data_IF_690787522128
#
_entry.id   IF_690787522128
#
_cell.length_a   1.000
_cell.length_b   1.000
_cell.length_c   1.000
_cell.angle_alpha   90.00
_cell.angle_beta   90.00
_cell.angle_gamma   90.00
#
_symmetry.space_group_name_H-M   'P 1'
#
loop_
_entity.id
_entity.type
_entity.pdbx_description
1 polymer ?
#
# COMPACT_ATOMS: atom_id res chain seq x y z
N UNK A 1 -7.54 -8.66 -11.11
CA UNK A 1 -6.58 -9.79 -12.07
C UNK A 1 -7.18 -11.14 -10.90
N UNK A 2 -6.99 -12.25 -11.80
CA UNK A 2 -6.96 -13.48 -11.09
C UNK A 2 -5.42 -14.04 -10.38
N UNK A 3 -5.70 -14.08 -8.86
CA UNK A 3 -4.27 -14.73 -8.30
C UNK A 3 -4.03 -16.09 -8.13
N UNK A 4 -3.11 -16.35 -7.81
CA UNK A 4 -2.42 -17.93 -7.90
C UNK A 4 -2.79 -17.97 -6.33
N UNK A 5 -2.43 -19.58 -5.84
CA UNK A 5 -2.52 -19.67 -4.69
C UNK A 5 -1.46 -19.07 -3.86
N UNK A 6 0.12 -19.26 -5.21
CA UNK A 6 1.26 -18.25 -4.55
C UNK A 6 1.22 -17.51 -4.06
N UNK A 7 0.32 -16.57 -5.04
CA UNK A 7 0.64 -15.27 -5.42
C UNK A 7 -0.25 -14.36 -3.72
N UNK A 8 -1.09 -15.43 -3.09
CA UNK A 8 -1.95 -15.36 -2.34
C UNK A 8 -1.08 -15.54 -0.75
N UNK A 9 -0.63 -16.43 -1.12
CA UNK A 9 0.32 -17.21 0.42
C UNK A 9 1.19 -15.69 0.32
N UNK A 10 2.02 -15.58 -1.14
CA UNK A 10 3.00 -13.90 -0.52
C UNK A 10 2.22 -12.75 0.07
N UNK A 11 1.04 -12.68 -0.61
CA UNK A 11 0.56 -11.74 0.23
C UNK A 11 0.39 -11.84 1.76
N UNK A 12 -0.27 -12.68 2.17
CA UNK A 12 -0.39 -13.43 3.50
C UNK A 12 1.24 -13.04 4.21
N UNK A 13 2.37 -13.49 4.04
CA UNK A 13 3.18 -13.36 4.10
C UNK A 13 3.69 -11.63 4.80
N UNK A 14 3.27 -10.99 3.98
CA UNK A 14 3.12 -9.45 4.14
C UNK A 14 2.67 -9.37 5.12
N UNK A 15 1.19 -9.60 4.63
CA UNK A 15 -0.03 -9.34 5.91
C UNK A 15 0.81 -9.59 7.27
N UNK A 16 1.39 -10.53 7.49
CA UNK A 16 2.02 -10.88 8.85
C UNK A 16 3.16 -10.00 9.46
N UNK A 17 4.06 -9.52 8.01
CA UNK A 17 4.90 -8.84 8.38
C UNK A 17 4.93 -7.41 9.05
N UNK A 18 3.73 -6.80 8.17
CA UNK A 18 3.21 -5.26 8.76
C UNK A 18 2.82 -5.51 9.85
N UNK A 19 2.25 -6.47 10.80
CA UNK A 19 2.28 -5.80 12.19
C UNK A 19 3.13 -5.42 13.61
N UNK A 20 4.60 -6.58 12.43
CA UNK A 20 5.37 -6.29 13.41
C UNK A 20 6.44 -4.74 13.26
N UNK A 21 5.93 -4.85 12.17
CA UNK A 21 6.71 -3.31 11.37
C UNK A 21 5.90 -2.23 12.02
N UNK A 22 4.51 -2.40 12.18
CA UNK A 22 3.46 -1.26 12.83
C UNK A 22 4.02 -0.94 13.94
N UNK A 23 4.29 -1.84 15.15
CA UNK A 23 4.79 -2.27 16.37
C UNK A 23 5.94 -1.58 16.14
N UNK A 24 6.91 -1.56 15.18
CA UNK A 24 8.06 -1.15 15.21
C UNK A 24 8.47 0.85 15.19
N UNK A 25 7.35 1.24 14.09
CA UNK A 25 7.18 2.57 13.37
C UNK A 25 6.69 3.63 14.42
N UNK A 26 5.19 2.68 14.86
CA UNK A 26 4.59 3.27 15.98
C UNK A 26 3.50 4.14 14.89
N UNK A 27 2.49 4.98 15.96
CA UNK A 27 1.12 4.97 15.76
C UNK A 27 0.90 6.22 14.38
N UNK A 28 1.70 7.12 14.25
CA UNK A 28 2.69 8.14 13.40
C UNK A 28 1.79 7.40 11.80
N UNK A 29 2.24 6.18 11.68
CA UNK A 29 2.24 5.68 10.80
C UNK A 29 1.30 4.53 10.43
N UNK A 30 0.55 5.04 8.97
CA UNK A 30 -0.42 4.41 8.35
C UNK A 30 0.21 3.40 7.41
N UNK A 31 -0.52 1.79 7.61
CA UNK A 31 0.76 0.81 6.48
C UNK A 31 -0.95 0.12 5.99
N UNK A 32 -0.86 0.13 4.88
CA UNK A 32 -1.99 -0.87 4.32
C UNK A 32 -1.15 -1.79 3.00
N UNK A 33 -1.68 -3.05 3.43
CA UNK A 33 -1.55 -3.47 1.86
C UNK A 33 -2.94 -4.11 1.11
N UNK A 34 -2.57 -4.16 -0.18
CA UNK A 34 -3.59 -4.39 -0.99
C UNK A 34 -3.37 -5.28 -1.95
N UNK A 35 -4.37 -5.78 -2.30
CA UNK A 35 -4.37 -6.91 -3.42
C UNK A 35 -5.11 -6.60 -4.17
N UNK A 36 -4.10 -6.73 -5.61
CA UNK A 36 -4.95 -6.67 -6.78
C UNK A 36 -5.76 -7.27 -7.74
N UNK A 37 -6.69 -8.39 -6.84
CA UNK A 37 -7.43 -9.54 -7.13
C UNK A 37 -8.79 -8.63 -6.85
N UNK A 38 -8.92 -7.81 -6.43
CA UNK A 38 -10.55 -6.49 -6.40
C UNK A 38 -9.83 -5.21 -5.87
N UNK A 39 -10.33 -4.37 -6.61
CA UNK A 39 -9.70 -2.81 -7.12
C UNK A 39 -10.81 -2.09 -6.38
N UNK A 40 -12.08 -2.85 -5.83
CA UNK A 40 -13.24 -1.97 -5.27
C UNK A 40 -12.92 -2.35 -3.66
N UNK A 41 -12.37 -3.46 -3.48
CA UNK A 41 -11.93 -4.22 -2.00
C UNK A 41 -10.72 -4.54 -1.82
N UNK A 42 -9.73 -3.17 -2.61
CA UNK A 42 -8.44 -4.08 -1.58
C UNK A 42 -7.48 -4.47 -0.67
N UNK A 43 -7.73 -3.52 -0.40
CA UNK A 43 -7.11 -3.47 1.42
C UNK A 43 -7.45 -4.87 2.21
N UNK A 44 -6.97 -5.35 2.54
CA UNK A 44 -6.69 -6.95 3.13
C UNK A 44 -6.18 -6.70 4.48
N UNK A 45 -5.38 -6.29 4.66
CA UNK A 45 -4.48 -5.74 6.20
C UNK A 45 -4.22 -4.06 6.09
N UNK A 46 -4.62 -3.13 7.15
CA UNK A 46 -4.39 -2.47 7.83
C UNK A 46 -3.81 -1.69 8.94
N UNK A 47 -2.74 -1.06 9.05
CA UNK A 47 -2.43 -1.00 10.72
C UNK A 47 -2.60 0.88 10.51
N UNK A 48 -3.04 0.82 12.02
CA UNK A 48 -3.33 2.51 12.32
C UNK A 48 -4.26 3.35 11.24
N UNK A 49 -5.32 2.25 10.73
CA UNK A 49 -6.58 3.05 9.66
C UNK A 49 -7.08 4.05 10.19
N UNK A 50 -7.45 4.39 11.48
CA UNK A 50 -7.89 5.47 12.06
C UNK A 50 -7.34 6.95 11.72
N UNK A 51 -6.05 7.23 10.76
CA UNK A 51 -5.84 8.27 10.36
C UNK A 51 -6.70 8.91 8.92
N UNK A 52 -6.74 7.79 8.48
CA UNK A 52 -7.64 8.51 6.49
C UNK A 52 -9.32 7.45 7.03
N UNK A 53 -9.53 6.90 8.13
CA UNK A 53 -10.80 6.00 8.54
C UNK A 53 -11.11 4.81 7.67
N UNK A 54 -9.63 4.23 6.94
CA UNK A 54 -10.21 3.40 6.06
C UNK A 54 -9.68 2.07 6.80
N UNK A 55 -10.68 0.70 5.99
CA UNK A 55 -10.42 -0.42 6.62
C UNK A 55 -10.45 -1.59 5.71
N UNK A 56 -10.19 -3.01 6.46
CA UNK A 56 -10.47 -3.53 5.10
C UNK A 56 -11.73 -3.81 4.19
N UNK A 57 -10.62 -4.14 3.20
CA UNK A 57 -11.95 -4.17 2.10
C UNK A 57 -12.33 -2.82 0.88
N UNK A 58 -11.97 -1.50 1.85
CA UNK A 58 -11.81 -0.39 1.35
C UNK A 58 -11.15 -0.53 -0.12
N UNK A 59 -11.25 0.25 -1.00
CA UNK A 59 -11.11 0.30 -2.38
C UNK A 59 -9.34 0.93 -2.40
N UNK A 60 -8.70 0.56 -3.46
CA UNK A 60 -7.46 1.84 -3.79
C UNK A 60 -7.61 2.94 -3.79
N UNK A 61 -6.93 3.79 -3.71
CA UNK A 61 -6.49 5.38 -3.66
C UNK A 61 -6.19 5.66 -4.56
N UNK A 62 -6.71 6.96 -5.50
CA UNK A 62 -6.58 7.47 -6.96
C UNK A 62 -4.56 7.78 -6.91
N UNK A 63 -3.85 7.89 -5.71
CA UNK A 63 -3.01 7.80 -5.89
C UNK A 63 -2.06 6.46 -6.14
N UNK A 64 -2.47 5.49 -5.43
CA UNK A 64 -2.11 4.22 -5.92
C UNK A 64 -2.53 3.27 -6.86
N UNK A 65 -3.48 3.99 -7.59
CA UNK A 65 -4.18 3.83 -8.52
C UNK A 65 -3.11 4.62 -9.58
N UNK A 66 -2.80 5.49 -9.63
CA UNK A 66 -1.66 6.62 -10.95
C UNK A 66 -0.38 6.17 -10.46
N UNK A 67 0.13 5.84 -9.46
CA UNK A 67 1.23 4.48 -9.07
C UNK A 67 1.11 3.44 -9.93
N UNK A 68 0.51 2.61 -9.73
CA UNK A 68 0.50 1.27 -10.21
C UNK A 68 0.31 1.86 -11.83
N UNK A 69 -0.42 2.57 -12.50
CA UNK A 69 -0.58 2.81 -13.66
C UNK A 69 1.49 3.16 -14.25
N UNK A 70 1.75 4.27 -13.64
CA UNK A 70 3.54 4.38 -13.67
C UNK A 70 4.09 3.35 -14.03
N UNK A 71 4.35 2.32 -12.80
CA UNK A 71 4.68 0.81 -12.40
C UNK A 71 4.49 0.42 -14.39
N UNK A 72 3.15 0.34 -14.82
CA UNK A 72 2.96 -0.33 -16.54
C UNK A 72 3.49 -0.03 -17.26
N UNK A 73 3.48 1.47 -17.34
CA UNK A 73 4.02 2.15 -18.22
C UNK A 73 5.24 1.95 -18.50
N UNK A 74 6.21 2.40 -17.36
CA UNK A 74 7.04 2.57 -17.35
C UNK A 74 8.38 1.39 -16.68
N UNK A 75 7.90 0.02 -16.35
CA UNK A 75 8.62 -0.61 -15.71
C UNK A 75 8.79 -0.83 -14.33
N UNK A 76 9.01 -2.13 -13.63
CA UNK A 76 9.34 -1.72 -11.89
C UNK A 76 11.35 -1.07 -11.94
N UNK A 77 11.57 -1.37 -12.65
CA UNK A 77 13.33 -0.87 -12.73
C UNK A 77 13.04 0.24 -12.43
N UNK A 78 12.00 1.11 -12.47
CA UNK A 78 11.84 2.43 -12.15
C UNK A 78 11.39 3.12 -10.84
N UNK A 79 11.46 1.90 -9.60
CA UNK A 79 11.26 2.12 -8.88
C UNK A 79 11.37 3.01 -7.62
N UNK A 80 12.27 4.11 -8.15
CA UNK A 80 12.85 5.04 -7.30
C UNK A 80 11.49 6.55 -7.38
N UNK A 81 10.59 6.03 -8.12
CA UNK A 81 9.54 7.11 -8.39
C UNK A 81 8.33 6.43 -7.46
N UNK A 82 8.32 5.44 -6.79
CA UNK A 82 7.35 4.82 -5.96
C UNK A 82 7.60 4.95 -4.79
N UNK A 83 8.74 5.11 -4.20
CA UNK A 83 9.36 5.21 -2.88
C UNK A 83 9.46 6.13 -1.77
N UNK A 84 9.28 7.13 -2.32
CA UNK A 84 8.55 8.52 -0.94
C UNK A 84 8.31 9.51 -1.97
N UNK A 85 7.39 10.02 -1.89
CA UNK A 85 6.77 11.57 -2.32
C UNK A 85 5.77 12.31 -1.27
N UNK A 86 5.35 13.69 -1.63
CA UNK A 86 4.71 14.09 -0.81
C UNK A 86 3.21 13.95 -1.43
N UNK A 87 2.38 13.38 -0.68
CA UNK A 87 1.01 13.66 -0.85
C UNK A 87 -0.25 14.82 0.22
N UNK A 88 -1.28 14.57 -0.56
CA UNK A 88 -2.51 15.56 0.17
C UNK A 88 -3.40 14.04 -0.03
N UNK A 89 -4.23 13.91 1.38
CA UNK A 89 -4.98 13.20 1.41
C UNK A 89 -6.33 13.90 1.01
N UNK A 90 -7.63 13.18 1.34
CA UNK A 90 -9.03 13.43 1.17
C UNK A 90 -9.88 14.65 2.06
N UNK A 91 -8.90 14.88 3.16
CA UNK A 91 -9.15 15.30 4.54
C UNK A 91 -8.07 16.64 4.85
N UNK A 92 -7.30 16.94 3.18
CA UNK A 92 -6.59 17.93 3.39
C UNK A 92 -5.22 17.82 4.19
N UNK A 93 -4.38 16.81 4.72
CA UNK A 93 -3.88 16.40 5.47
C UNK A 93 -2.04 16.30 4.79
N UNK A 94 -1.13 16.50 5.21
CA UNK A 94 0.22 16.50 4.15
C UNK A 94 0.44 15.13 4.74
N UNK A 95 1.04 14.47 3.64
CA UNK A 95 1.88 12.60 4.09
C UNK A 95 2.85 12.83 3.48
N UNK A 96 3.50 12.06 4.07
CA UNK A 96 5.17 11.42 2.98
C UNK A 96 4.49 10.18 2.80
N UNK A 97 4.67 9.76 1.87
CA UNK A 97 3.74 8.32 0.88
C UNK A 97 4.87 7.72 0.16
N UNK A 98 4.81 6.46 0.76
CA UNK A 98 5.40 5.07 -0.08
C UNK A 98 4.36 3.86 -0.88
N UNK A 99 4.30 3.59 -2.21
CA UNK A 99 3.59 3.02 -2.77
C UNK A 99 4.82 1.80 -3.58
N UNK A 100 4.51 0.40 -3.00
CA UNK A 100 5.39 -0.40 -3.08
C UNK A 100 4.97 -1.66 -3.60
N UNK A 101 5.32 -1.56 -4.61
CA UNK A 101 4.82 -3.11 -5.76
C UNK A 101 5.11 -4.27 -5.28
N UNK A 102 4.19 -4.99 -5.14
CA UNK A 102 4.47 -6.58 -4.32
C UNK A 102 4.31 -7.93 -5.65
N UNK A 103 5.58 -8.21 -6.16
CA UNK A 103 5.33 -9.46 -6.88
C UNK A 103 5.15 -10.47 -6.48
N UNK A 104 4.59 -11.09 -7.01
CA UNK A 104 4.23 -12.81 -7.50
C UNK A 104 4.50 -13.50 -8.42
N UNK A 105 4.23 -14.93 -8.61
CA UNK A 105 4.47 -15.60 -9.85
C UNK A 105 4.96 -15.07 -11.05
N UNK A 106 5.73 -15.34 -11.86
CA UNK A 106 6.29 -14.67 -12.85
C UNK A 106 5.95 -13.42 -12.77
N UNK A 107 6.63 -12.43 -11.65
CA UNK A 107 7.17 -11.25 -11.66
C UNK A 107 5.56 -10.26 -11.70
N UNK A 108 4.43 -10.73 -11.67
CA UNK A 108 3.57 -9.83 -11.76
C UNK A 108 3.07 -9.30 -10.40
N UNK A 109 3.12 -7.99 -10.71
CA UNK A 109 2.61 -7.20 -9.86
C UNK A 109 0.71 -7.31 -9.31
N UNK A 110 0.92 -7.78 -7.66
CA UNK A 110 -0.28 -8.69 -7.51
C UNK A 110 -0.70 -7.89 -6.17
N UNK A 111 0.07 -6.95 -5.96
CA UNK A 111 -0.49 -6.31 -4.72
C UNK A 111 -0.31 -4.92 -4.57
N UNK A 112 0.17 -3.92 -3.75
CA UNK A 112 0.98 -2.87 -3.33
C UNK A 112 0.72 -2.74 -1.64
N UNK A 113 1.98 -2.40 -1.27
CA UNK A 113 2.07 -1.86 0.23
C UNK A 113 2.42 -0.29 0.19
N UNK A 114 1.45 0.50 0.95
CA UNK A 114 1.41 1.61 0.82
C UNK A 114 1.78 2.15 2.53
N UNK A 115 2.66 2.96 2.29
CA UNK A 115 3.15 3.66 3.62
C UNK A 115 2.93 5.06 3.84
N UNK A 116 2.02 5.00 5.00
CA UNK A 116 1.70 6.50 4.98
C UNK A 116 2.39 7.49 6.40
N UNK A 117 3.39 8.69 6.30
CA UNK A 117 3.11 9.18 7.54
C UNK A 117 2.99 10.59 7.12
N UNK A 118 1.83 10.66 8.62
CA UNK A 118 1.10 11.70 8.96
C UNK A 118 2.05 13.00 9.07
N UNK A 119 2.80 13.58 8.46
CA UNK A 119 3.74 15.04 8.99
C UNK A 119 3.18 16.07 9.91
N UNK A 120 1.72 16.67 10.15
CA UNK A 120 1.13 16.92 11.10
C UNK A 120 0.83 16.24 12.82
N UNK A 121 0.92 14.94 12.40
CA UNK A 121 0.84 14.32 13.90
C UNK A 121 2.17 14.32 14.90
N UNK A 122 1.85 14.41 16.23
CA UNK A 122 2.62 14.41 17.10
C UNK A 122 3.32 13.13 16.93
N UNK A 123 4.89 13.15 17.31
CA UNK A 123 5.42 11.94 17.38
C UNK A 123 5.47 11.17 18.81
#
# INVERSE_FOLDING_TARGET
MNLTKIDRQILDSYASMIEGLSMYLGSVYEISLHSLEDYDHSVVKIMNGYHSGRTVGAPLTDLALNMLKRIKDQGISSGKDFTSYTAINALGESLKSSTIPILGQNNRVIGVLCINLYLDSPL
#
